data_IF_134921312509
#
_entry.id   IF_134921312509
#
_cell.length_a   1.000
_cell.length_b   1.000
_cell.length_c   1.000
_cell.angle_alpha   90.00
_cell.angle_beta   90.00
_cell.angle_gamma   90.00
#
_symmetry.space_group_name_H-M   'P 1'
#
loop_
_entity.id
_entity.type
_entity.pdbx_description
1 polymer ?
#
# COMPACT_ATOMS: atom_id res chain seq x y z
N UNK A 1 11.37 -1.01 9.95
CA UNK A 1 10.85 -1.27 10.90
C UNK A 1 9.60 -2.43 10.85
N UNK A 2 9.39 -3.02 11.61
CA UNK A 2 8.30 -4.19 11.26
C UNK A 2 6.69 -3.54 10.83
N UNK A 3 6.39 -4.31 10.23
CA UNK A 3 4.68 -4.22 9.36
C UNK A 3 3.84 -4.13 10.76
N UNK A 4 3.66 -4.90 11.70
CA UNK A 4 2.92 -4.78 12.71
C UNK A 4 3.13 -3.00 13.25
N UNK A 5 4.29 -2.49 13.37
CA UNK A 5 4.63 -1.24 13.92
C UNK A 5 4.22 -0.17 12.90
N UNK A 6 4.33 -0.13 11.43
CA UNK A 6 4.08 0.65 10.96
C UNK A 6 2.28 0.91 10.54
N UNK A 7 1.75 -0.55 10.24
CA UNK A 7 -0.08 -0.40 10.69
C UNK A 7 -0.17 -0.15 12.01
N UNK A 8 0.27 -0.28 13.32
CA UNK A 8 -0.23 0.86 14.67
C UNK A 8 0.02 1.81 14.41
N UNK A 9 0.96 2.16 14.03
CA UNK A 9 1.10 3.80 13.59
C UNK A 9 0.09 4.44 12.77
N UNK A 10 -0.03 3.40 12.19
CA UNK A 10 -1.05 4.22 11.22
C UNK A 10 -2.40 4.52 11.52
N UNK A 11 -3.19 3.52 12.36
CA UNK A 11 -3.97 3.67 12.65
C UNK A 11 -3.95 4.81 14.07
N UNK A 12 -2.93 4.76 15.04
CA UNK A 12 -3.14 5.27 16.42
C UNK A 12 -2.54 6.48 15.72
N UNK A 13 -1.61 6.91 14.78
CA UNK A 13 -0.87 7.94 14.83
C UNK A 13 -2.11 8.89 13.42
N UNK A 14 -2.84 8.76 12.77
CA UNK A 14 -3.60 9.57 11.97
C UNK A 14 -5.14 8.77 11.85
N UNK A 15 -5.24 7.78 12.21
CA UNK A 15 -6.52 7.45 12.33
C UNK A 15 -7.02 6.89 10.97
N UNK A 16 -5.88 5.68 10.56
CA UNK A 16 -5.84 4.99 9.66
C UNK A 16 -7.58 4.00 10.04
N UNK A 17 -8.52 3.59 9.07
CA UNK A 17 -9.60 2.90 9.24
C UNK A 17 -9.05 1.19 9.54
N UNK A 18 -9.35 1.02 11.01
CA UNK A 18 -8.80 0.00 11.93
C UNK A 18 -9.10 -1.64 11.43
N UNK A 19 -10.62 -1.65 10.91
CA UNK A 19 -11.07 -2.71 10.16
C UNK A 19 -10.30 -2.99 9.19
N UNK A 20 -9.44 -2.37 8.52
CA UNK A 20 -8.75 -2.61 7.61
C UNK A 20 -7.35 -3.21 7.94
N UNK A 21 -6.92 -3.21 9.77
CA UNK A 21 -6.07 -3.20 10.35
C UNK A 21 -4.87 -2.50 9.58
N UNK A 22 -5.04 -1.59 9.18
CA UNK A 22 -3.53 0.11 8.82
C UNK A 22 -3.47 -0.20 7.65
N UNK A 23 -2.73 0.60 6.95
CA UNK A 23 -2.51 0.98 5.34
C UNK A 23 -1.51 -0.06 4.98
N UNK A 24 -0.35 -1.11 5.58
CA UNK A 24 -0.39 -2.05 4.78
C UNK A 24 -0.84 -3.36 4.74
N UNK A 25 -1.55 -3.56 5.91
CA UNK A 25 -2.46 -4.98 5.55
C UNK A 25 -3.82 -4.63 4.63
N UNK A 26 -3.98 -3.14 4.81
CA UNK A 26 -5.19 -2.67 3.50
C UNK A 26 -4.63 -3.12 2.15
N UNK A 27 -3.10 -2.67 1.99
CA UNK A 27 -2.27 -3.21 0.57
C UNK A 27 -2.67 -4.64 0.46
N UNK A 28 -2.55 -6.01 1.26
CA UNK A 28 -2.60 -6.98 1.19
C UNK A 28 -4.44 -7.41 1.16
N UNK A 29 -5.04 -7.22 1.70
CA UNK A 29 -6.62 -6.81 1.06
C UNK A 29 -7.04 -6.42 0.22
N UNK A 30 -6.65 -5.22 -0.48
CA UNK A 30 -7.20 -4.79 -1.75
C UNK A 30 -6.16 -5.74 -2.62
N UNK A 31 -4.98 -6.29 -2.37
CA UNK A 31 -4.41 -7.01 -3.49
C UNK A 31 -3.02 -6.37 -4.21
N UNK A 32 -2.10 -6.92 -3.84
CA UNK A 32 -1.01 -6.19 -4.29
C UNK A 32 -1.24 -5.46 -5.36
N UNK A 33 -0.97 -6.70 -6.75
CA UNK A 33 -1.04 -5.99 -7.91
C UNK A 33 -2.08 -5.31 -8.35
N UNK A 34 -3.38 -5.29 -7.69
CA UNK A 34 -4.24 -4.34 -8.21
C UNK A 34 -4.17 -2.83 -7.71
N UNK A 35 -3.15 -3.07 -6.37
CA UNK A 35 -3.04 -1.60 -5.99
C UNK A 35 -1.58 -0.58 -6.79
N UNK A 36 -0.62 -1.69 -7.08
CA UNK A 36 0.20 -1.05 -8.30
C UNK A 36 -0.40 -0.46 -9.06
N UNK A 37 -1.18 -1.51 -9.64
CA UNK A 37 -1.94 -1.03 -11.30
C UNK A 37 -2.67 0.68 -11.04
N UNK A 38 -3.63 0.55 -9.71
CA UNK A 38 -4.14 0.95 -9.65
C UNK A 38 -3.39 2.83 -9.05
N UNK A 39 -2.40 2.24 -8.59
CA UNK A 39 -1.34 3.95 -8.05
C UNK A 39 -0.52 4.32 -9.51
N UNK A 40 -0.80 3.64 -10.65
CA UNK A 40 -0.37 4.12 -11.96
C UNK A 40 -1.08 4.97 -12.56
N UNK A 41 -2.45 4.61 -12.56
CA UNK A 41 -3.79 5.17 -13.38
C UNK A 41 -3.84 6.68 -12.33
N UNK A 42 -3.40 6.49 -11.28
CA UNK A 42 -3.44 7.68 -10.73
C UNK A 42 -2.64 8.39 -10.59
N UNK A 43 -0.97 8.00 -11.22
CA UNK A 43 -0.28 8.55 -11.42
C UNK A 43 -0.07 9.49 -12.94
N UNK A 44 -0.62 8.57 -13.99
CA UNK A 44 -1.34 9.30 -15.16
C UNK A 44 -2.01 10.63 -14.99
N UNK A 45 -3.14 10.12 -13.84
CA UNK A 45 -3.84 11.41 -13.78
C UNK A 45 -3.60 12.49 -13.28
N UNK A 46 -3.04 12.17 -12.13
CA UNK A 46 -2.79 13.65 -10.62
C UNK A 46 -0.97 13.39 -10.48
N UNK A 47 -0.46 12.74 -11.16
CA UNK A 47 1.13 13.46 -11.72
C UNK A 47 2.14 11.89 -10.88
N UNK A 48 3.24 12.81 -10.47
CA UNK A 48 4.27 11.10 -9.82
C UNK A 48 4.06 10.83 -8.44
N UNK A 49 3.39 12.10 -8.25
CA UNK A 49 3.09 11.61 -6.36
C UNK A 49 2.12 10.41 -6.09
N UNK A 50 1.24 9.87 -6.81
CA UNK A 50 1.21 8.41 -7.29
C UNK A 50 1.77 7.44 -7.63
N UNK A 51 2.74 7.58 -8.12
CA UNK A 51 3.75 6.77 -8.73
C UNK A 51 4.18 5.60 -7.67
N UNK A 52 3.18 4.56 -8.16
CA UNK A 52 4.23 3.08 -7.47
C UNK A 52 5.44 3.06 -7.07
N UNK A 53 5.95 2.90 -5.69
CA UNK A 53 7.14 2.61 -5.71
C UNK A 53 7.88 1.58 -6.26
N UNK A 54 9.54 1.67 -6.59
CA UNK A 54 9.69 0.60 -6.94
C UNK A 54 9.64 -1.25 -6.28
N UNK A 55 9.79 -0.97 -5.31
CA UNK A 55 9.65 -2.43 -4.48
C UNK A 55 8.35 -3.02 -4.46
N UNK A 56 6.99 -1.75 -4.58
CA UNK A 56 6.03 -2.33 -4.38
C UNK A 56 5.61 -3.28 -6.13
N UNK A 57 6.36 -2.57 -7.01
CA UNK A 57 6.31 -3.19 -8.36
C UNK A 57 7.00 -5.18 -8.26
N UNK A 58 8.08 -4.36 -7.69
CA UNK A 58 9.44 -6.09 -7.55
C UNK A 58 8.19 -7.07 -6.78
N UNK A 59 7.99 -6.49 -5.55
CA UNK A 59 7.03 -7.44 -4.84
C UNK A 59 5.54 -7.68 -6.07
N UNK A 60 4.54 -7.06 -6.20
CA UNK A 60 3.71 -7.44 -7.40
C UNK A 60 4.50 -8.29 -8.00
N UNK A 61 5.43 -8.53 -8.77
CA UNK A 61 6.06 -9.09 -10.22
C UNK A 61 5.70 -10.49 -9.30
N UNK A 62 6.64 -10.55 -7.98
CA UNK A 62 7.32 -12.11 -7.17
C UNK A 62 5.83 -12.37 -6.43
N UNK A 63 4.39 -12.14 -6.38
CA UNK A 63 3.42 -12.43 -5.45
C UNK A 63 3.26 -12.56 -4.37
N UNK A 64 4.61 -11.19 -3.80
CA UNK A 64 4.68 -11.06 -2.62
C UNK A 64 3.50 -10.43 -1.41
N UNK A 65 3.14 -10.30 -0.34
CA UNK A 65 2.35 -9.59 0.44
C UNK A 65 3.59 -8.68 1.64
N UNK A 66 2.99 -7.78 2.22
CA UNK A 66 3.75 -7.21 2.95
C UNK A 66 3.76 -8.15 4.44
#
# INVERSE_FOLDING_TARGET
TAVADANIGSIFGWGFAPFKGGTLQFINDYGLAQFVARSAELAETYGERFQPPALLRQMAARGERF
#
